data_IF_107830697535
#
_entry.id   IF_107830697535
#
_cell.length_a   1.000
_cell.length_b   1.000
_cell.length_c   1.000
_cell.angle_alpha   90.00
_cell.angle_beta   90.00
_cell.angle_gamma   90.00
#
_symmetry.space_group_name_H-M   'P 1'
#
loop_
_entity.id
_entity.type
_entity.pdbx_description
1 polymer ?
#
# COMPACT_ATOMS: atom_id res chain seq x y z
N UNK A 1 -0.20 -4.09 46.22
CA UNK A 1 1.34 -3.45 45.92
C UNK A 1 1.39 -2.75 44.87
N UNK A 2 0.90 -3.04 43.99
CA UNK A 2 0.96 -2.24 42.16
C UNK A 2 0.60 -0.61 42.32
N UNK A 3 -0.84 -0.71 43.13
CA UNK A 3 -1.45 0.35 43.35
C UNK A 3 -0.71 2.05 43.66
N UNK A 4 0.15 1.41 44.15
CA UNK A 4 1.11 2.19 44.93
C UNK A 4 1.69 2.94 44.01
N UNK A 5 2.60 2.32 43.45
CA UNK A 5 3.58 2.58 42.46
C UNK A 5 3.29 3.54 41.16
N UNK A 6 1.67 2.83 40.80
CA UNK A 6 1.43 3.77 39.68
C UNK A 6 0.78 4.51 39.95
N UNK A 7 -0.23 4.99 41.31
CA UNK A 7 -0.36 6.36 42.12
C UNK A 7 0.41 7.18 42.28
N UNK A 8 1.60 6.63 42.77
CA UNK A 8 2.96 7.96 42.89
C UNK A 8 3.49 8.21 41.23
N UNK A 9 3.41 7.43 40.81
CA UNK A 9 4.21 7.57 39.03
C UNK A 9 3.02 8.71 38.43
N UNK A 10 1.96 8.02 38.87
CA UNK A 10 0.65 9.44 38.05
C UNK A 10 0.72 10.84 38.82
N UNK A 11 1.43 10.27 40.08
CA UNK A 11 1.05 12.02 40.98
C UNK A 11 2.35 13.26 40.61
N UNK A 12 3.68 12.22 39.98
CA UNK A 12 4.78 12.90 39.78
C UNK A 12 4.41 13.10 38.45
N UNK A 13 3.91 12.62 37.40
CA UNK A 13 3.24 13.35 36.35
C UNK A 13 2.45 14.43 36.16
N UNK A 14 1.20 14.51 37.21
CA UNK A 14 0.51 15.86 37.40
C UNK A 14 1.11 16.75 38.36
N UNK A 15 2.07 16.92 38.63
CA UNK A 15 3.24 17.93 39.29
C UNK A 15 3.94 18.97 38.43
N UNK A 16 3.01 19.76 38.89
CA UNK A 16 3.09 21.21 37.93
C UNK A 16 4.57 21.69 38.53
N UNK A 17 5.54 22.41 37.16
CA UNK A 17 6.46 22.74 37.42
C UNK A 17 6.50 24.40 38.07
N UNK A 18 7.02 24.69 38.85
CA UNK A 18 6.54 26.31 39.83
C UNK A 18 6.81 26.91 38.93
N UNK A 19 7.56 26.98 38.22
CA UNK A 19 7.98 28.60 37.00
C UNK A 19 7.24 28.27 35.54
N UNK A 20 7.03 27.01 35.58
CA UNK A 20 6.45 27.08 33.57
C UNK A 20 4.64 26.99 34.35
N UNK A 21 4.38 26.60 35.18
CA UNK A 21 2.99 26.36 35.22
C UNK A 21 2.62 24.56 34.51
N UNK A 22 3.47 24.42 33.96
CA UNK A 22 3.53 22.86 32.90
C UNK A 22 3.53 21.43 33.36
N UNK A 23 2.84 20.51 33.63
CA UNK A 23 3.21 19.15 33.85
C UNK A 23 4.77 18.73 33.04
N UNK A 24 5.08 18.30 33.17
CA UNK A 24 6.14 17.47 32.74
C UNK A 24 6.05 16.99 31.27
N UNK A 25 4.87 16.35 31.31
CA UNK A 25 4.41 16.20 30.01
C UNK A 25 4.23 17.17 28.65
N UNK A 26 3.55 17.82 29.62
CA UNK A 26 3.38 19.28 28.46
C UNK A 26 4.79 20.19 28.65
N UNK A 27 5.60 20.51 29.16
CA UNK A 27 6.91 20.76 28.94
C UNK A 27 7.76 19.43 27.70
N UNK A 28 7.64 19.18 27.47
CA UNK A 28 8.33 17.87 26.72
C UNK A 28 7.68 18.21 25.25
N UNK A 29 6.08 18.18 25.52
CA UNK A 29 5.32 18.65 24.01
C UNK A 29 6.06 20.09 23.55
N UNK A 30 6.61 21.29 24.64
CA UNK A 30 6.59 22.35 24.06
C UNK A 30 8.35 22.53 23.27
N UNK A 31 9.10 21.67 24.13
CA UNK A 31 10.65 21.48 23.75
C UNK A 31 10.76 20.53 22.06
N UNK A 32 9.86 19.97 21.77
CA UNK A 32 9.53 19.06 20.79
C UNK A 32 9.23 20.28 19.55
N UNK A 33 8.23 21.16 19.69
CA UNK A 33 7.76 22.31 19.03
C UNK A 33 8.62 23.32 18.70
N UNK A 34 9.25 23.57 19.55
CA UNK A 34 10.46 24.62 19.67
C UNK A 34 11.36 24.09 18.28
N UNK A 35 11.33 22.49 18.16
CA UNK A 35 12.43 22.53 17.39
C UNK A 35 11.82 22.05 15.96
N UNK A 36 10.86 22.56 15.33
CA UNK A 36 10.16 22.14 14.28
C UNK A 36 9.96 23.53 13.90
N UNK A 37 9.88 24.57 14.25
CA UNK A 37 9.88 26.15 13.28
C UNK A 37 11.44 26.38 12.28
N UNK A 38 12.56 25.81 12.92
CA UNK A 38 13.88 26.17 11.74
C UNK A 38 14.37 25.46 10.90
N UNK A 39 14.17 24.04 10.58
CA UNK A 39 14.87 23.58 9.53
C UNK A 39 13.59 22.95 8.10
N UNK A 40 12.77 23.40 7.97
CA UNK A 40 12.47 23.15 6.67
C UNK A 40 12.81 24.28 5.26
N UNK A 41 14.34 24.37 5.46
CA UNK A 41 14.91 24.92 4.27
C UNK A 41 16.13 23.96 4.29
N UNK A 42 15.87 22.81 3.12
CA UNK A 42 17.64 22.65 3.06
C UNK A 42 18.12 21.15 3.99
N UNK A 43 17.63 19.94 3.66
CA UNK A 43 18.42 18.66 3.63
C UNK A 43 17.46 17.65 3.55
N UNK A 44 17.79 16.47 3.04
CA UNK A 44 19.52 16.01 2.22
C UNK A 44 18.87 14.38 1.98
N UNK A 45 19.69 13.90 1.14
CA UNK A 45 19.92 12.77 0.39
C UNK A 45 21.30 12.27 1.64
N UNK A 46 21.17 11.44 1.66
CA UNK A 46 22.26 10.72 2.20
C UNK A 46 21.41 8.84 3.19
N UNK A 47 22.03 8.15 2.23
CA UNK A 47 21.67 6.49 3.17
C UNK A 47 22.96 6.14 4.41
N UNK A 48 23.52 7.05 5.46
CA UNK A 48 23.56 6.39 6.12
C UNK A 48 23.77 7.59 7.56
N UNK A 49 22.82 8.47 7.19
CA UNK A 49 22.63 9.23 8.63
C UNK A 49 22.38 8.83 10.14
N UNK A 50 22.37 9.12 11.14
CA UNK A 50 22.11 8.71 12.27
C UNK A 50 20.99 9.07 12.71
N UNK A 51 20.25 7.95 13.35
CA UNK A 51 18.71 8.31 13.22
C UNK A 51 18.10 9.53 13.61
N UNK A 52 17.18 10.26 12.74
CA UNK A 52 16.83 11.18 13.32
C UNK A 52 15.80 11.69 14.78
N UNK A 53 16.51 12.20 15.62
CA UNK A 53 15.86 12.18 16.88
C UNK A 53 14.74 11.98 16.94
N UNK A 54 13.63 12.76 16.13
CA UNK A 54 12.43 11.99 15.94
C UNK A 54 12.05 10.75 15.75
N UNK A 55 12.92 9.98 14.74
CA UNK A 55 13.09 8.74 14.56
C UNK A 55 12.98 7.87 14.99
N UNK A 56 13.54 7.95 16.21
CA UNK A 56 14.05 7.30 17.68
C UNK A 56 12.89 7.18 18.55
N UNK A 57 12.17 8.91 18.86
CA UNK A 57 11.22 8.74 19.29
C UNK A 57 10.43 7.78 18.94
N UNK A 58 9.76 7.82 17.35
CA UNK A 58 8.87 7.20 17.02
C UNK A 58 8.92 5.64 17.57
N UNK A 59 9.96 5.33 17.37
CA UNK A 59 10.64 3.89 17.74
C UNK A 59 9.73 3.64 19.10
N UNK A 60 10.52 4.54 20.28
CA UNK A 60 9.69 3.94 21.48
C UNK A 60 8.73 4.15 21.74
N UNK A 61 8.06 4.82 20.91
CA UNK A 61 6.08 4.93 20.86
C UNK A 61 5.30 4.02 20.68
N UNK A 62 6.23 3.75 19.63
CA UNK A 62 5.41 1.97 19.04
C UNK A 62 5.89 0.88 19.87
N UNK A 63 7.43 0.63 20.23
CA UNK A 63 7.29 -0.33 21.30
C UNK A 63 7.05 -0.17 22.69
N UNK A 64 6.00 1.39 23.60
CA UNK A 64 5.37 1.55 24.11
C UNK A 64 3.48 1.08 24.08
N UNK A 65 3.26 1.53 22.45
CA UNK A 65 1.94 1.12 22.26
C UNK A 65 1.59 -0.50 22.48
N UNK A 66 2.82 -0.84 21.24
CA UNK A 66 2.79 -2.38 21.40
C UNK A 66 2.88 -3.15 23.14
N UNK A 67 3.86 -2.56 24.14
CA UNK A 67 3.55 -3.02 25.54
C UNK A 67 2.20 -2.34 26.05
N UNK A 68 1.77 -1.89 26.05
CA UNK A 68 0.41 -1.04 26.43
C UNK A 68 -0.50 -2.30 25.77
N UNK A 69 -0.81 -2.18 24.50
CA UNK A 69 -1.96 -3.32 24.01
C UNK A 69 -1.91 -4.74 24.74
N UNK A 70 -0.44 -4.70 24.86
CA UNK A 70 -0.26 -6.13 25.32
C UNK A 70 -1.14 -6.37 27.10
N UNK A 71 -0.39 -5.63 27.62
CA UNK A 71 -1.22 -4.91 28.76
C UNK A 71 -3.04 -5.61 29.11
N UNK A 72 -3.36 -4.76 27.97
CA UNK A 72 -4.93 -4.16 27.53
C UNK A 72 -5.48 -5.49 27.79
N UNK A 73 -4.78 -6.63 26.61
CA UNK A 73 -5.33 -7.97 25.98
C UNK A 73 -5.29 -8.46 27.04
N UNK A 74 -4.04 -8.73 28.11
CA UNK A 74 -3.97 -10.12 29.09
C UNK A 74 -4.81 -9.36 30.30
N UNK A 75 -5.47 -8.44 30.42
CA UNK A 75 -6.07 -7.76 31.36
C UNK A 75 -7.68 -8.31 31.41
N UNK A 76 -8.08 -8.30 29.63
CA UNK A 76 -9.11 -8.51 29.14
C UNK A 76 -9.28 -10.40 29.79
N UNK A 77 -8.27 -11.28 29.33
CA UNK A 77 -8.73 -12.48 29.37
C UNK A 77 -8.36 -13.25 30.18
N UNK A 78 -8.10 -12.52 31.66
CA UNK A 78 -8.08 -12.50 32.95
C UNK A 78 -9.55 -12.30 34.03
N UNK A 79 -10.29 -11.35 33.09
CA UNK A 79 -11.95 -11.40 33.85
C UNK A 79 -12.53 -12.26 33.42
N UNK A 80 -12.45 -12.63 32.06
CA UNK A 80 -13.46 -13.92 31.68
C UNK A 80 -13.04 -15.15 32.39
N UNK A 81 -12.01 -15.23 33.16
CA UNK A 81 -12.02 -16.26 34.08
C UNK A 81 -12.59 -15.98 35.63
N UNK A 82 -13.83 -15.62 35.36
CA UNK A 82 -14.74 -16.21 37.21
C UNK A 82 -14.88 -17.47 36.72
N UNK A 83 -14.81 -18.20 37.72
CA UNK A 83 -15.46 -19.67 37.72
C UNK A 83 -17.02 -19.80 38.35
N UNK A 84 -17.39 -20.72 36.95
CA UNK A 84 -19.45 -20.56 37.42
C UNK A 84 -19.33 -21.64 38.28
N UNK A 85 -20.14 -20.54 38.96
CA UNK A 85 -20.84 -20.99 40.24
C UNK A 85 -21.95 -22.10 40.11
N UNK A 86 -22.09 -23.02 40.98
CA UNK A 86 -22.88 -24.27 40.43
C UNK A 86 -24.30 -24.08 40.63
N UNK A 87 -25.03 -24.29 39.77
CA UNK A 87 -26.46 -24.31 39.78
C UNK A 87 -27.20 -25.89 39.73
N UNK A 88 -28.08 -26.42 40.75
CA UNK A 88 -28.43 -27.62 40.67
C UNK A 88 -29.17 -28.20 39.88
N UNK A 89 -28.91 -29.11 39.81
CA UNK A 89 -29.65 -30.38 38.80
C UNK A 89 -31.73 -30.02 39.35
N UNK A 90 -32.16 -30.66 38.49
CA UNK A 90 -33.79 -31.11 38.66
C UNK A 90 -34.02 -31.28 37.11
N UNK A 91 -35.17 -32.40 37.01
CA UNK A 91 -35.25 -33.29 36.30
C UNK A 91 -36.84 -32.64 36.05
N UNK A 92 -37.19 -32.23 34.81
CA UNK A 92 -38.38 -32.98 34.40
C UNK A 92 -39.03 -32.64 32.90
N UNK A 93 -39.69 -33.79 31.95
CA UNK A 93 -40.08 -32.92 30.97
C UNK A 93 -41.38 -33.03 31.00
N UNK A 94 -42.42 -32.92 29.97
CA UNK A 94 -42.41 -32.94 28.35
C UNK A 94 -42.79 -32.27 27.48
N UNK A 95 -42.28 -32.62 25.97
CA UNK A 95 -43.04 -33.15 24.90
C UNK A 95 -43.95 -31.80 23.89
N UNK A 96 -43.51 -31.54 22.57
CA UNK A 96 -44.09 -31.05 21.67
C UNK A 96 -43.82 -30.10 21.18
N UNK A 97 -43.71 -29.10 19.77
CA UNK A 97 -44.62 -29.70 18.51
C UNK A 97 -43.69 -29.18 17.33
N UNK A 98 -43.70 -29.62 15.89
CA UNK A 98 -43.00 -29.95 14.79
C UNK A 98 -42.89 -28.26 14.07
N UNK A 99 -42.31 -28.19 13.45
CA UNK A 99 -41.64 -27.28 11.75
C UNK A 99 -40.63 -27.19 11.35
N UNK A 100 -40.24 -27.75 11.04
CA UNK A 100 -40.20 -27.52 9.40
C UNK A 100 -39.46 -26.50 8.50
N UNK A 101 -38.02 -26.26 7.66
CA UNK A 101 -38.17 -26.18 6.17
C UNK A 101 -36.37 -25.89 6.02
N UNK A 102 -36.39 -27.50 5.76
CA UNK A 102 -34.94 -27.62 4.93
C UNK A 102 -35.22 -27.00 3.43
N UNK A 103 -34.03 -26.31 3.22
CA UNK A 103 -33.43 -25.51 1.21
C UNK A 103 -32.54 -26.53 1.42
N UNK A 104 -32.84 -26.99 0.38
CA UNK A 104 -31.98 -27.75 -0.85
C UNK A 104 -31.62 -27.51 -1.81
N UNK A 105 -30.60 -27.19 -2.20
CA UNK A 105 -30.33 -27.02 -3.51
C UNK A 105 -28.66 -27.39 -4.04
N UNK A 106 -29.07 -28.34 -4.37
CA UNK A 106 -28.05 -28.84 -5.38
C UNK A 106 -27.05 -28.24 -6.04
N UNK A 107 -25.66 -28.68 -6.08
CA UNK A 107 -24.51 -28.22 -7.12
C UNK A 107 -24.02 -29.24 -8.24
N UNK A 108 -25.08 -28.98 -9.22
CA UNK A 108 -24.78 -30.05 -10.77
C UNK A 108 -23.32 -29.98 -10.73
N UNK A 109 -22.56 -30.98 -10.44
CA UNK A 109 -21.27 -31.74 -11.38
C UNK A 109 -21.23 -32.17 -12.87
N UNK A 110 -20.77 -31.47 -13.58
CA UNK A 110 -20.20 -32.03 -15.00
C UNK A 110 -19.23 -32.31 -14.80
N UNK A 111 -18.98 -33.86 -15.00
CA UNK A 111 -17.30 -34.29 -15.28
C UNK A 111 -17.32 -34.12 -17.04
N UNK A 112 -16.17 -34.04 -17.37
CA UNK A 112 -15.83 -34.37 -19.04
C UNK A 112 -14.38 -34.35 -19.13
N UNK A 113 -14.77 -36.07 -19.89
CA UNK A 113 -13.39 -36.61 -19.63
C UNK A 113 -12.70 -36.25 -21.12
N UNK A 114 -11.91 -36.17 -21.11
CA UNK A 114 -10.94 -35.94 -22.65
C UNK A 114 -9.88 -36.85 -22.22
N UNK A 115 -9.76 -37.95 -22.59
CA UNK A 115 -8.42 -39.00 -23.36
C UNK A 115 -8.00 -38.35 -24.26
N UNK A 116 -6.69 -37.70 -24.38
CA UNK A 116 -5.97 -37.27 -25.53
C UNK A 116 -4.60 -38.14 -25.32
N UNK A 117 -4.27 -39.15 -25.97
CA UNK A 117 -2.87 -39.88 -26.17
C UNK A 117 -1.45 -39.22 -26.39
N UNK A 118 -0.50 -39.82 -25.64
CA UNK A 118 0.78 -39.37 -25.97
C UNK A 118 1.69 -39.90 -27.46
N UNK A 119 2.43 -38.89 -27.55
CA UNK A 119 3.05 -39.02 -28.73
C UNK A 119 4.47 -39.76 -28.28
N UNK A 120 4.77 -41.03 -29.06
CA UNK A 120 6.20 -41.77 -28.99
C UNK A 120 6.92 -41.32 -29.68
N UNK A 121 8.27 -41.28 -29.31
CA UNK A 121 10.14 -40.75 -29.93
C UNK A 121 10.37 -40.86 -31.18
N UNK A 122 10.73 -40.00 -31.75
CA UNK A 122 11.59 -40.59 -33.10
C UNK A 122 13.39 -40.60 -32.92
N UNK A 123 13.76 -41.69 -33.01
CA UNK A 123 14.77 -42.09 -33.66
C UNK A 123 16.18 -41.09 -33.53
N UNK A 124 17.17 -41.13 -32.62
CA UNK A 124 18.75 -40.38 -33.31
C UNK A 124 19.33 -40.87 -34.88
N UNK A 125 19.85 -39.41 -35.22
CA UNK A 125 20.28 -40.09 -36.75
C UNK A 125 21.83 -38.84 -35.90
N UNK A 126 23.22 -39.22 -36.14
CA UNK A 126 24.14 -39.06 -36.52
C UNK A 126 24.45 -38.31 -37.60
N UNK A 127 24.82 -36.73 -38.25
CA UNK A 127 25.80 -36.44 -39.04
C UNK A 127 26.40 -35.74 -38.84
N UNK A 128 28.08 -35.68 -38.59
CA UNK A 128 28.81 -35.03 -38.38
C UNK A 128 29.31 -33.84 -39.51
N UNK A 129 29.76 -32.49 -39.83
CA UNK A 129 29.93 -31.60 -40.61
C UNK A 129 29.56 -30.20 -39.98
N UNK A 130 30.00 -29.50 -39.59
CA UNK A 130 30.13 -28.25 -38.72
C UNK A 130 30.72 -27.14 -40.11
N UNK A 131 30.40 -26.37 -40.81
CA UNK A 131 31.07 -25.29 -41.30
C UNK A 131 31.39 -24.12 -40.55
N UNK A 132 32.62 -23.05 -41.07
CA UNK A 132 33.00 -22.31 -39.72
C UNK A 132 31.72 -21.20 -40.20
N UNK A 133 31.32 -21.03 -39.28
CA UNK A 133 29.75 -20.03 -38.37
C UNK A 133 30.07 -18.59 -38.93
N UNK A 134 28.73 -18.43 -39.77
CA UNK A 134 28.92 -16.65 -40.03
C UNK A 134 29.14 -15.38 -38.80
N UNK A 135 29.79 -14.45 -39.21
CA UNK A 135 29.95 -13.70 -38.13
C UNK A 135 28.98 -13.08 -37.98
N UNK A 136 28.84 -13.59 -36.33
CA UNK A 136 27.26 -12.70 -35.78
C UNK A 136 26.99 -11.16 -36.17
N UNK A 137 25.85 -10.97 -36.70
CA UNK A 137 25.42 -9.76 -36.89
C UNK A 137 25.65 -9.07 -36.16
N UNK A 138 26.05 -8.11 -36.51
CA UNK A 138 25.97 -6.63 -35.64
C UNK A 138 25.02 -6.36 -34.20
N UNK A 139 24.81 -6.26 -33.41
CA UNK A 139 23.75 -6.11 -32.36
C UNK A 139 23.18 -4.46 -32.72
N UNK A 140 22.58 -4.38 -33.75
CA UNK A 140 22.11 -2.86 -34.59
C UNK A 140 21.33 -2.24 -32.98
N UNK A 141 22.17 -1.23 -32.55
CA UNK A 141 21.75 -0.47 -31.06
C UNK A 141 20.54 0.33 -31.38
N UNK A 142 19.35 -0.15 -32.40
CA UNK A 142 18.14 0.60 -32.49
C UNK A 142 17.25 0.58 -31.58
N UNK A 143 17.11 1.15 -30.40
CA UNK A 143 15.66 0.89 -29.65
C UNK A 143 14.73 0.27 -29.98
N UNK A 144 14.05 -0.94 -29.25
CA UNK A 144 12.88 -1.38 -29.75
C UNK A 144 11.98 -0.17 -30.01
N UNK A 145 10.68 -0.49 -30.83
CA UNK A 145 10.15 0.54 -31.64
C UNK A 145 8.80 0.98 -31.05
N UNK A 146 8.64 0.68 -29.32
CA UNK A 146 7.79 1.30 -28.51
C UNK A 146 8.51 2.48 -27.82
N UNK A 147 10.09 2.26 -27.61
CA UNK A 147 11.12 3.49 -27.05
C UNK A 147 11.62 4.59 -28.06
N UNK A 148 11.09 4.39 -29.46
CA UNK A 148 11.20 5.61 -30.87
C UNK A 148 10.17 6.15 -30.70
N UNK A 149 9.09 6.13 -30.28
CA UNK A 149 7.56 6.61 -29.99
C UNK A 149 8.28 7.81 -28.57
N UNK A 150 8.56 7.23 -27.56
CA UNK A 150 8.94 8.05 -26.34
C UNK A 150 9.98 8.93 -26.54
N UNK A 151 11.05 8.44 -27.30
CA UNK A 151 12.39 9.46 -27.65
C UNK A 151 11.65 10.33 -28.50
N UNK A 152 11.03 10.43 -29.69
CA UNK A 152 10.68 11.10 -30.34
C UNK A 152 9.51 12.71 -29.39
N UNK A 153 8.55 11.93 -29.08
CA UNK A 153 7.94 12.70 -27.98
C UNK A 153 8.86 13.43 -26.96
N UNK A 154 10.27 13.46 -26.77
CA UNK A 154 11.17 13.77 -25.43
C UNK A 154 11.63 14.62 -26.12
N UNK A 155 11.92 14.25 -27.53
CA UNK A 155 12.84 15.34 -28.52
C UNK A 155 11.41 16.95 -28.74
N UNK A 156 10.56 16.16 -28.89
CA UNK A 156 9.11 17.48 -29.33
C UNK A 156 8.49 18.20 -27.75
N UNK A 157 8.31 17.62 -26.83
CA UNK A 157 8.88 18.20 -25.70
C UNK A 157 10.30 18.75 -24.61
N UNK A 158 11.19 18.60 -25.76
CA UNK A 158 12.74 19.45 -25.20
C UNK A 158 13.11 18.76 -23.79
N UNK A 159 12.90 17.66 -23.47
CA UNK A 159 13.16 16.58 -22.79
C UNK A 159 14.29 15.52 -23.19
N UNK A 160 14.26 15.73 -24.58
CA UNK A 160 15.51 14.18 -25.33
C UNK A 160 17.04 14.00 -24.57
N UNK A 161 17.44 14.88 -24.06
CA UNK A 161 18.61 15.14 -23.41
C UNK A 161 18.61 14.48 -21.74
N UNK A 162 17.50 14.65 -21.76
CA UNK A 162 17.62 14.19 -20.20
C UNK A 162 17.19 12.74 -19.87
N UNK A 163 16.40 12.42 -21.09
CA UNK A 163 15.83 11.12 -21.07
C UNK A 163 16.70 10.21 -21.35
N UNK A 164 17.42 10.51 -22.49
CA UNK A 164 19.05 9.90 -22.91
C UNK A 164 19.82 9.66 -21.73
N UNK A 165 20.44 10.72 -21.26
CA UNK A 165 21.32 10.83 -19.72
C UNK A 165 20.37 9.65 -18.89
N UNK A 166 18.95 9.62 -18.35
CA UNK A 166 18.42 8.80 -17.53
C UNK A 166 18.32 7.33 -17.94
N UNK A 167 18.47 7.09 -19.02
CA UNK A 167 18.13 6.05 -19.66
C UNK A 167 19.52 5.46 -19.90
N UNK A 168 20.94 6.02 -20.52
CA UNK A 168 21.80 5.72 -19.73
C UNK A 168 22.64 5.10 -18.57
N UNK A 169 22.17 5.74 -17.64
CA UNK A 169 22.25 5.40 -15.69
C UNK A 169 21.66 4.06 -15.68
N UNK A 170 21.12 2.94 -17.07
CA UNK A 170 20.34 1.59 -16.51
C UNK A 170 20.07 1.36 -15.51
N UNK A 171 19.12 2.05 -14.76
CA UNK A 171 18.35 2.07 -13.38
C UNK A 171 17.18 1.44 -13.94
N UNK A 172 16.66 0.22 -13.45
CA UNK A 172 16.03 -0.52 -14.06
C UNK A 172 13.94 -0.23 -13.37
N UNK A 173 14.11 0.53 -12.39
CA UNK A 173 13.13 0.71 -11.75
C UNK A 173 12.88 1.85 -12.92
N UNK A 174 13.50 3.30 -13.28
CA UNK A 174 13.20 4.23 -14.46
C UNK A 174 13.36 3.09 -15.76
N UNK A 175 13.94 2.19 -15.70
CA UNK A 175 13.78 1.67 -17.10
C UNK A 175 12.44 1.07 -17.68
N UNK A 176 11.65 0.71 -16.09
CA UNK A 176 10.43 -0.23 -16.52
C UNK A 176 9.10 0.78 -16.50
N UNK A 177 9.55 2.13 -15.86
CA UNK A 177 8.82 3.13 -15.77
C UNK A 177 8.47 4.08 -17.01
N UNK A 178 9.43 4.20 -17.66
CA UNK A 178 9.33 4.60 -19.08
C UNK A 178 9.17 3.54 -20.43
N UNK A 179 8.94 1.96 -19.84
CA UNK A 179 8.06 1.09 -20.70
C UNK A 179 6.84 1.23 -20.05
N UNK A 180 6.56 1.43 -19.23
CA UNK A 180 4.90 1.75 -18.52
C UNK A 180 4.53 2.94 -18.89
N UNK A 181 5.21 4.04 -19.31
CA UNK A 181 4.68 5.17 -19.87
C UNK A 181 4.82 4.82 -21.28
N UNK A 182 5.15 4.21 -21.82
CA UNK A 182 4.79 4.15 -23.59
C UNK A 182 3.80 3.14 -23.51
N UNK A 183 3.61 1.87 -22.79
CA UNK A 183 2.27 0.92 -22.54
C UNK A 183 1.43 2.04 -22.21
N UNK A 184 1.08 3.06 -21.32
CA UNK A 184 -0.20 3.83 -21.24
C UNK A 184 -0.36 5.32 -22.77
N UNK A 185 0.57 5.49 -22.99
CA UNK A 185 0.69 6.23 -24.18
C UNK A 185 -0.11 5.70 -25.31
N UNK A 186 0.50 4.33 -25.76
CA UNK A 186 0.08 3.68 -27.40
C UNK A 186 -1.17 2.75 -26.54
N UNK A 187 -2.00 2.75 -25.62
CA UNK A 187 -2.92 2.18 -25.11
C UNK A 187 -4.18 2.72 -25.91
N UNK A 188 -4.37 4.13 -26.35
CA UNK A 188 -5.17 5.01 -26.57
C UNK A 188 -6.41 4.92 -25.65
N UNK A 189 -6.30 4.59 -24.05
CA UNK A 189 -7.15 4.16 -23.10
C UNK A 189 -6.78 5.58 -22.34
N UNK A 190 -6.03 6.31 -22.32
CA UNK A 190 -6.25 7.27 -21.57
C UNK A 190 -6.93 8.15 -21.83
N UNK A 191 -7.66 8.92 -20.37
CA UNK A 191 -8.80 9.92 -20.56
C UNK A 191 -8.37 11.29 -21.01
N UNK A 192 -9.40 11.68 -21.09
CA UNK A 192 -8.90 13.42 -21.71
C UNK A 192 -9.23 13.64 -23.34
N UNK A 193 -8.88 15.17 -23.55
CA UNK A 193 -8.53 15.28 -24.64
C UNK A 193 -6.96 14.95 -25.07
N UNK A 194 -7.05 15.30 -26.43
CA UNK A 194 -4.90 15.18 -26.71
C UNK A 194 -4.23 15.88 -26.13
N UNK A 195 -4.51 17.32 -25.94
CA UNK A 195 -4.20 18.12 -25.16
C UNK A 195 -3.76 17.88 -23.95
N UNK A 196 -5.13 17.15 -23.81
CA UNK A 196 -4.60 17.19 -21.71
C UNK A 196 -3.59 15.76 -21.96
N UNK A 197 -3.98 14.88 -22.64
CA UNK A 197 -3.18 13.68 -22.39
C UNK A 197 -1.83 13.60 -22.97
N UNK A 198 -1.73 15.13 -23.90
CA UNK A 198 -0.05 15.37 -24.01
C UNK A 198 0.81 15.75 -22.39
N UNK A 199 -0.19 16.52 -21.81
CA UNK A 199 0.58 17.00 -20.50
C UNK A 199 0.69 16.08 -19.67
N UNK A 200 -0.32 15.46 -19.15
CA UNK A 200 0.08 13.76 -18.61
C UNK A 200 1.59 13.46 -19.17
N UNK A 201 1.76 12.73 -19.95
CA UNK A 201 3.08 12.47 -20.64
C UNK A 201 3.75 12.81 -20.34
N UNK A 202 4.20 14.60 -20.40
CA UNK A 202 5.10 15.56 -20.44
C UNK A 202 5.42 15.33 -18.75
N UNK A 203 4.72 15.42 -18.35
CA UNK A 203 4.84 15.64 -16.89
C UNK A 203 5.28 14.35 -16.15
N UNK A 204 4.75 13.58 -16.56
CA UNK A 204 5.44 12.12 -15.54
C UNK A 204 6.98 12.40 -16.38
N UNK A 205 7.22 12.29 -18.04
CA UNK A 205 8.52 12.42 -18.40
C UNK A 205 9.35 13.17 -17.54
N UNK A 206 9.03 14.35 -17.63
CA UNK A 206 9.99 15.37 -16.81
C UNK A 206 10.24 14.93 -15.26
N UNK A 207 9.31 14.50 -14.59
CA UNK A 207 9.35 14.09 -13.17
C UNK A 207 10.33 12.62 -12.94
N UNK A 208 10.21 11.53 -13.80
CA UNK A 208 11.01 10.44 -14.38
C UNK A 208 12.85 10.42 -14.32
N UNK A 209 12.51 12.08 -15.65
CA UNK A 209 13.98 12.54 -16.03
C UNK A 209 14.37 13.36 -15.10
N UNK A 210 13.79 13.76 -13.94
CA UNK A 210 14.12 15.22 -13.07
C UNK A 210 15.77 14.86 -11.99
N UNK A 211 15.64 15.12 -11.40
CA UNK A 211 17.02 15.37 -10.63
C UNK A 211 16.77 14.93 -9.01
N UNK A 212 14.85 14.97 -8.67
CA UNK A 212 14.78 14.70 -7.37
C UNK A 212 14.12 13.12 -7.71
N UNK A 213 14.72 12.05 -6.76
CA UNK A 213 14.79 10.98 -6.93
C UNK A 213 13.07 10.34 -6.66
N UNK A 214 12.26 11.11 -5.44
CA UNK A 214 11.30 11.02 -4.97
C UNK A 214 10.00 11.13 -5.46
N UNK A 215 9.99 12.03 -6.84
CA UNK A 215 9.27 13.03 -7.85
C UNK A 215 9.33 11.19 -8.78
N UNK A 216 10.56 10.89 -9.52
CA UNK A 216 10.65 10.04 -10.34
C UNK A 216 10.13 8.60 -9.71
N UNK A 217 10.33 8.33 -8.58
CA UNK A 217 9.54 7.18 -7.63
C UNK A 217 8.56 7.19 -7.51
N UNK A 218 7.89 8.59 -7.12
CA UNK A 218 6.78 8.25 -7.25
C UNK A 218 5.47 8.45 -8.82
N UNK A 219 6.01 9.04 -9.98
CA UNK A 219 5.67 9.26 -11.08
C UNK A 219 6.01 7.54 -11.86
N UNK A 220 7.06 6.76 -11.30
CA UNK A 220 7.11 5.38 -11.91
C UNK A 220 5.87 4.66 -11.31
N UNK A 221 6.07 5.11 -9.77
CA UNK A 221 4.48 4.10 -9.22
C UNK A 221 3.33 4.22 -9.77
N UNK A 222 2.81 5.11 -10.44
CA UNK A 222 1.88 5.59 -10.78
C UNK A 222 1.27 5.31 -12.35
N UNK A 223 2.92 5.44 -12.69
CA UNK A 223 2.72 4.66 -14.26
C UNK A 223 2.20 3.43 -13.99
N UNK A 224 3.02 2.52 -13.32
CA UNK A 224 3.09 1.36 -12.96
C UNK A 224 1.93 0.89 -12.89
N UNK A 225 1.15 1.15 -11.88
CA UNK A 225 -0.23 1.02 -11.58
C UNK A 225 -1.51 1.24 -12.68
N UNK A 226 -1.48 2.50 -13.70
CA UNK A 226 -1.76 2.31 -14.29
C UNK A 226 -1.76 1.39 -15.62
N UNK A 227 -0.38 0.89 -15.94
CA UNK A 227 0.49 0.01 -16.76
C UNK A 227 -0.85 -1.44 -16.67
N UNK A 228 -0.48 -1.37 -14.96
CA UNK A 228 -1.21 -3.25 -14.57
C UNK A 228 -2.59 -3.08 -14.81
N UNK A 229 -2.92 -1.77 -14.49
CA UNK A 229 -4.82 -2.30 -14.71
C UNK A 229 -5.03 -2.58 -16.25
N UNK A 230 -4.33 -1.87 -17.24
CA UNK A 230 -4.50 -1.75 -18.17
C UNK A 230 -4.38 -3.45 -18.89
N UNK A 231 -3.49 -4.20 -18.23
CA UNK A 231 -2.92 -5.68 -18.53
C UNK A 231 -3.99 -6.65 -17.77
N UNK A 232 -3.69 -6.40 -16.34
CA UNK A 232 -5.31 -7.37 -15.58
C UNK A 232 -6.16 -7.58 -15.85
N UNK A 233 -7.21 -6.41 -17.11
CA UNK A 233 -8.66 -6.89 -17.78
C UNK A 233 -9.47 -6.18 -16.36
N UNK A 234 -8.72 -5.12 -15.04
CA UNK A 234 -9.51 -4.50 -14.38
C UNK A 234 -10.35 -3.44 -14.58
N UNK A 235 -10.07 -2.72 -16.10
CA UNK A 235 -10.65 -1.66 -16.67
C UNK A 235 -11.92 -2.36 -17.94
N UNK A 236 -12.95 -1.78 -18.11
CA UNK A 236 -14.34 -2.22 -18.75
C UNK A 236 -13.61 -1.59 -20.07
N UNK A 237 -13.99 -2.48 -20.90
CA UNK A 237 -14.18 -3.23 -22.62
C UNK A 237 -13.40 -1.88 -23.12
N UNK A 238 -14.29 -0.81 -23.08
CA UNK A 238 -13.95 0.97 -24.13
C UNK A 238 -13.39 1.66 -22.72
N UNK A 239 -13.48 1.57 -21.47
CA UNK A 239 -13.02 2.00 -19.98
C UNK A 239 -12.03 2.89 -20.89
N UNK A 240 -11.56 3.99 -20.20
CA UNK A 240 -10.40 4.80 -19.91
C UNK A 240 -10.12 5.04 -18.73
N UNK A 241 -8.63 5.44 -18.16
CA UNK A 241 -8.20 5.72 -17.33
C UNK A 241 -7.84 7.58 -17.28
N UNK A 242 -7.99 8.13 -16.20
CA UNK A 242 -7.68 9.34 -16.15
C UNK A 242 -6.30 9.45 -15.03
N UNK A 243 -5.74 10.34 -15.16
CA UNK A 243 -4.26 9.93 -14.36
C UNK A 243 -3.64 11.80 -13.69
N UNK A 244 -3.20 12.06 -12.82
CA UNK A 244 -3.48 12.91 -12.24
C UNK A 244 -4.69 14.06 -12.24
N UNK A 245 -5.77 12.92 -11.75
CA UNK A 245 -7.29 13.96 -12.12
C UNK A 245 -7.93 15.06 -11.34
N UNK A 246 -7.63 16.50 -11.98
CA UNK A 246 -7.84 17.16 -10.51
C UNK A 246 -8.91 17.36 -10.55
N UNK A 247 -9.49 18.05 -9.65
CA UNK A 247 -10.95 18.91 -8.77
C UNK A 247 -11.75 19.37 -9.89
N UNK A 248 -12.51 19.20 -10.64
CA UNK A 248 -13.27 20.47 -11.72
C UNK A 248 -12.81 20.13 -12.90
N UNK A 249 -12.58 18.77 -13.27
CA UNK A 249 -11.94 18.16 -14.29
C UNK A 249 -13.09 17.28 -14.88
N UNK A 250 -14.71 17.53 -15.82
CA UNK A 250 -15.56 16.86 -16.42
C UNK A 250 -14.57 15.81 -17.17
N UNK A 251 -14.58 14.32 -16.20
CA UNK A 251 -13.66 13.55 -16.50
C UNK A 251 -15.01 12.22 -17.61
N UNK A 252 -14.27 12.18 -19.24
CA UNK A 252 -15.27 11.26 -19.60
C UNK A 252 -14.17 9.80 -19.42
N UNK A 253 -14.25 8.71 -19.06
CA UNK A 253 -14.05 7.30 -18.81
C UNK A 253 -14.41 6.60 -19.69
N UNK A 254 -15.31 7.08 -21.18
CA UNK A 254 -15.28 5.75 -22.31
C UNK A 254 -16.52 5.03 -21.60
N UNK A 255 -17.35 5.91 -21.09
CA UNK A 255 -19.17 5.06 -20.80
C UNK A 255 -20.15 6.08 -20.84
N UNK A 256 -19.72 7.36 -21.53
CA UNK A 256 -20.63 8.43 -22.22
C UNK A 256 -21.36 9.03 -20.65
N UNK A 257 -20.54 8.81 -19.09
CA UNK A 257 -20.85 9.41 -18.11
C UNK A 257 -19.47 10.38 -17.92
N UNK A 258 -19.83 11.75 -17.55
CA UNK A 258 -19.00 12.37 -17.10
C UNK A 258 -18.86 12.33 -15.27
N UNK A 259 -17.41 12.16 -14.95
CA UNK A 259 -16.96 11.59 -13.77
C UNK A 259 -16.82 13.09 -12.88
N UNK A 260 -16.87 13.70 -11.78
CA UNK A 260 -16.32 14.26 -11.04
C UNK A 260 -15.58 14.01 -9.71
N UNK A 261 -14.46 14.30 -9.75
CA UNK A 261 -13.29 13.74 -8.35
C UNK A 261 -13.71 14.60 -7.29
N UNK A 262 -14.26 15.52 -6.89
CA UNK A 262 -14.95 16.19 -6.47
C UNK A 262 -15.12 15.18 -5.23
N UNK A 263 -15.06 15.72 -3.78
CA UNK A 263 -13.84 16.67 -3.03
C UNK A 263 -12.60 16.59 -3.30
N UNK A 264 -11.75 15.62 -3.64
CA UNK A 264 -10.30 14.84 -3.74
C UNK A 264 -10.25 16.11 -4.83
N UNK A 265 -8.97 16.65 -4.24
CA UNK A 265 -8.18 17.74 -4.49
C UNK A 265 -7.54 17.25 -6.05
N UNK A 266 -6.63 16.01 -6.20
CA UNK A 266 -6.52 15.12 -7.43
C UNK A 266 -6.36 14.12 -6.76
N UNK A 267 -6.79 12.98 -7.54
CA UNK A 267 -6.60 11.63 -7.66
C UNK A 267 -5.45 11.37 -8.40
N UNK A 268 -4.48 9.96 -8.29
CA UNK A 268 -3.19 9.45 -9.12
C UNK A 268 -4.01 8.85 -10.27
N UNK A 269 -4.95 7.96 -9.72
CA UNK A 269 -6.27 7.21 -10.93
C UNK A 269 -7.57 7.36 -10.98
N UNK A 270 -8.52 7.07 -11.84
CA UNK A 270 -9.40 7.28 -11.68
C UNK A 270 -9.78 6.40 -13.23
N UNK A 271 -10.73 5.75 -13.08
CA UNK A 271 -11.29 4.88 -14.15
C UNK A 271 -12.74 3.81 -13.95
N UNK A 272 -12.96 3.13 -14.88
CA UNK A 272 -14.37 2.72 -15.05
C UNK A 272 -13.94 1.28 -15.07
N UNK A 273 -14.26 0.80 -13.66
CA UNK A 273 -13.97 -1.27 -13.87
C UNK A 273 -15.28 -1.64 -14.79
N UNK A 274 -14.46 -3.08 -14.95
CA UNK A 274 -15.07 -4.35 -15.62
C UNK A 274 -16.49 -4.73 -14.48
N UNK A 275 -16.39 -4.48 -13.17
CA UNK A 275 -17.79 -4.27 -12.34
C UNK A 275 -18.61 -3.50 -12.66
N UNK A 276 -18.55 -2.66 -13.60
CA UNK A 276 -19.51 -1.82 -13.84
C UNK A 276 -19.40 -0.86 -12.82
N UNK A 277 -17.98 -0.50 -12.17
CA UNK A 277 -18.21 0.96 -11.11
C UNK A 277 -16.97 2.18 -11.52
N UNK A 278 -17.29 3.10 -10.32
CA UNK A 278 -15.89 3.95 -10.91
C UNK A 278 -14.58 4.19 -10.16
N UNK A 279 -13.44 3.28 -10.36
CA UNK A 279 -12.27 3.15 -9.33
C UNK A 279 -12.10 4.60 -8.94
N UNK A 280 -11.24 5.00 -7.67
CA UNK A 280 -10.18 6.06 -7.80
C UNK A 280 -9.22 5.71 -6.59
N UNK A 281 -8.09 5.67 -7.55
CA UNK A 281 -6.99 4.86 -6.44
C UNK A 281 -6.09 5.95 -6.37
N UNK A 282 -5.37 5.76 -5.23
CA UNK A 282 -3.90 6.80 -4.35
C UNK A 282 -3.45 5.88 -4.51
N UNK A 283 -1.98 6.14 -5.31
CA UNK A 283 -0.86 5.05 -5.76
C UNK A 283 0.33 6.00 -4.99
N UNK A 284 1.23 4.78 -4.13
CA UNK A 284 2.50 5.60 -3.41
C UNK A 284 3.19 4.79 -3.89
N UNK A 285 5.08 5.00 -4.14
CA UNK A 285 5.77 3.88 -4.53
C UNK A 285 6.00 3.04 -3.13
N UNK A 286 5.88 3.23 -2.03
CA UNK A 286 6.02 2.64 -0.62
C UNK A 286 5.19 3.04 0.76
N UNK A 287 5.11 1.93 1.19
CA UNK A 287 4.27 1.88 2.58
C UNK A 287 4.68 3.45 3.63
N UNK A 288 6.08 3.71 3.70
CA UNK A 288 5.92 4.94 4.65
C UNK A 288 5.68 6.19 3.87
N UNK A 289 5.83 6.25 2.51
CA UNK A 289 5.93 7.45 2.08
C UNK A 289 3.80 7.58 2.22
N UNK A 290 3.10 6.63 1.95
CA UNK A 290 1.61 6.27 2.33
C UNK A 290 1.94 7.11 3.82
N UNK A 291 2.69 6.74 5.19
CA UNK A 291 2.36 6.78 6.19
C UNK A 291 2.63 8.44 6.52
N UNK A 292 3.68 8.87 5.84
CA UNK A 292 4.24 10.33 5.47
C UNK A 292 2.97 11.50 5.06
N UNK A 293 2.36 10.97 4.10
CA UNK A 293 1.59 11.52 3.18
C UNK A 293 0.08 11.87 4.41
N UNK A 294 -0.49 10.93 5.03
CA UNK A 294 -1.33 10.90 5.74
C UNK A 294 -0.71 11.43 7.09
N UNK A 295 0.38 11.72 7.79
CA UNK A 295 0.56 12.31 8.71
C UNK A 295 0.20 14.16 8.73
N UNK A 296 0.74 14.32 7.05
CA UNK A 296 1.18 15.86 6.63
C UNK A 296 -0.55 16.06 6.01
N UNK A 297 -1.25 15.73 5.43
CA UNK A 297 -2.53 15.72 5.17
C UNK A 297 -3.55 14.57 5.10
N UNK A 298 -4.34 14.36 6.34
CA UNK A 298 -4.99 13.74 6.96
C UNK A 298 -6.73 13.24 6.12
N UNK A 299 -6.79 14.73 5.68
CA UNK A 299 -8.04 15.02 5.12
C UNK A 299 -7.93 14.75 3.53
N UNK A 300 -7.35 13.83 3.13
CA UNK A 300 -7.25 13.37 1.58
C UNK A 300 -7.79 11.69 1.72
N UNK A 301 -7.98 11.27 2.87
CA UNK A 301 -8.29 9.50 2.79
C UNK A 301 -9.83 10.07 2.80
N UNK A 302 -10.00 11.01 3.95
CA UNK A 302 -11.38 11.91 4.33
C UNK A 302 -12.56 12.00 2.87
N UNK A 303 -11.68 12.53 2.13
CA UNK A 303 -11.93 13.22 0.60
C UNK A 303 -12.64 12.21 -0.22
N UNK A 304 -11.76 11.46 0.06
CA UNK A 304 -11.81 9.84 -0.93
C UNK A 304 -13.11 9.00 -0.47
N UNK A 305 -13.27 9.02 0.99
CA UNK A 305 -14.59 8.54 1.74
C UNK A 305 -15.65 9.30 1.19
N UNK A 306 -15.45 10.40 1.51
CA UNK A 306 -16.79 11.16 0.90
C UNK A 306 -17.09 10.94 -0.46
N UNK A 307 -15.79 11.28 -1.11
CA UNK A 307 -16.46 10.85 -2.99
C UNK A 307 -16.88 9.13 -3.16
N UNK A 308 -16.66 8.27 -2.41
CA UNK A 308 -16.88 7.07 -2.26
C UNK A 308 -18.58 7.10 -1.75
N UNK A 309 -18.86 8.10 -0.54
CA UNK A 309 -20.05 7.79 0.20
C UNK A 309 -21.26 8.38 -0.77
N UNK A 310 -20.99 9.70 -1.47
CA UNK A 310 -21.91 10.19 -2.34
C UNK A 310 -22.61 9.76 -3.68
N UNK A 311 -21.77 8.22 -3.68
CA UNK A 311 -22.20 7.12 -4.86
C UNK A 311 -21.94 5.66 -4.60
N UNK A 312 -22.12 5.19 -3.36
CA UNK A 312 -21.30 3.84 -2.72
C UNK A 312 -21.83 2.70 -3.10
N UNK A 313 -22.33 2.92 -4.47
CA UNK A 313 -23.04 1.49 -4.91
C UNK A 313 -21.87 1.72 -6.25
N UNK A 314 -21.94 2.84 -6.94
CA UNK A 314 -20.69 2.72 -8.25
C UNK A 314 -19.98 3.23 -7.89
N UNK A 315 -19.15 3.85 -7.11
CA UNK A 315 -18.37 3.89 -6.42
C UNK A 315 -16.78 3.46 -5.65
N UNK A 316 -15.95 3.42 -5.98
CA UNK A 316 -14.86 2.24 -5.31
C UNK A 316 -13.70 3.27 -4.97
N UNK A 317 -12.62 3.21 -3.63
CA UNK A 317 -11.97 3.76 -3.80
C UNK A 317 -11.19 2.49 -2.96
N UNK A 318 -9.41 2.88 -3.60
CA UNK A 318 -8.30 2.47 -3.24
C UNK A 318 -6.90 2.63 -2.95
N UNK A 319 -6.20 2.14 -2.13
CA UNK A 319 -4.37 2.29 -1.86
C UNK A 319 -4.03 1.15 -2.64
N UNK A 320 -2.86 1.99 -3.07
CA UNK A 320 -1.73 0.98 -4.05
C UNK A 320 -0.37 1.37 -4.09
N UNK A 321 0.16 0.16 -3.41
CA UNK A 321 1.13 0.62 -3.00
C UNK A 321 2.02 -0.32 -3.60
N UNK A 322 3.49 0.14 -4.78
CA UNK A 322 3.76 -0.79 -5.88
C UNK A 322 4.84 -1.98 -5.56
N UNK A 323 5.30 -2.11 -3.82
CA UNK A 323 6.02 -2.75 -3.46
C UNK A 323 5.26 -3.11 -2.10
N UNK A 324 5.59 -4.56 -1.84
CA UNK A 324 5.65 -5.56 -0.35
C UNK A 324 6.48 -5.20 0.64
N UNK A 325 7.63 -4.74 -0.18
CA UNK A 325 8.94 -4.33 0.29
C UNK A 325 9.11 -3.34 1.80
N UNK A 326 9.03 -3.43 2.94
CA UNK A 326 9.13 -2.63 3.81
C UNK A 326 7.49 -2.12 4.39
N UNK A 327 6.44 -3.06 3.79
CA UNK A 327 4.97 -3.14 4.02
C UNK A 327 4.94 -2.37 5.86
N UNK A 328 5.59 -2.96 6.37
CA UNK A 328 5.87 -2.43 7.97
C UNK A 328 5.98 -0.96 8.58
N UNK A 329 5.94 0.09 7.23
CA UNK A 329 5.76 1.07 6.97
C UNK A 329 4.32 1.75 7.57
N UNK A 330 3.45 0.48 7.35
CA UNK A 330 2.04 1.45 7.51
C UNK A 330 1.69 1.34 8.89
N UNK A 331 2.70 0.59 10.13
CA UNK A 331 2.53 0.63 11.34
C UNK A 331 3.43 1.44 12.09
N UNK A 332 3.70 2.66 11.08
CA UNK A 332 4.47 3.76 11.36
C UNK A 332 3.32 5.02 12.12
N UNK A 333 3.49 5.75 13.13
CA UNK A 333 2.09 6.62 13.93
C UNK A 333 2.40 7.88 12.96
N UNK A 334 1.31 8.20 12.28
CA UNK A 334 0.67 9.29 11.33
C UNK A 334 0.41 10.54 12.47
N UNK A 335 0.73 10.60 13.82
CA UNK A 335 0.52 11.65 15.19
C UNK A 335 0.75 10.65 16.24
N UNK A 336 2.02 11.81 16.60
CA UNK A 336 3.17 11.35 17.71
C UNK A 336 2.24 11.65 19.06
N UNK A 337 1.44 12.64 19.09
CA UNK A 337 0.54 12.66 20.26
C UNK A 337 -0.79 11.73 20.58
N UNK A 338 -1.05 10.93 19.22
CA UNK A 338 -2.24 10.42 19.77
C UNK A 338 -1.62 8.58 19.27
N UNK A 339 -1.44 7.78 20.59
CA UNK A 339 -1.40 6.41 20.65
C UNK A 339 -2.32 5.87 19.94
N UNK A 340 -1.83 4.67 18.89
CA UNK A 340 -2.77 4.08 17.89
C UNK A 340 -3.06 4.91 16.57
N UNK A 341 -2.58 5.83 16.16
CA UNK A 341 -2.77 6.74 15.18
C UNK A 341 -1.66 6.17 13.91
N UNK A 342 -1.85 4.83 13.92
CA UNK A 342 -1.06 4.25 12.57
C UNK A 342 -1.92 4.47 11.47
N UNK A 343 -0.70 4.52 10.11
CA UNK A 343 -1.56 4.47 8.54
C UNK A 343 -2.54 3.26 8.19
N UNK A 344 -2.40 1.90 8.70
CA UNK A 344 -2.94 0.54 8.94
C UNK A 344 -4.31 0.96 9.58
N UNK A 345 -4.44 1.64 10.59
CA UNK A 345 -5.65 2.18 11.24
C UNK A 345 -6.66 2.83 10.92
N UNK A 346 -6.05 3.91 9.78
CA UNK A 346 -7.05 4.73 9.04
C UNK A 346 -7.46 3.96 7.71
N UNK A 347 -6.52 2.95 7.22
CA UNK A 347 -7.24 2.49 6.18
C UNK A 347 -8.33 1.54 7.12
N UNK A 348 -8.00 0.53 7.80
CA UNK A 348 -9.24 -0.18 8.51
C UNK A 348 -10.18 0.89 9.07
N UNK A 349 -10.27 1.49 8.87
CA UNK A 349 -10.98 2.96 10.44
C UNK A 349 -12.24 3.01 9.26
N UNK A 350 -11.85 3.65 8.04
CA UNK A 350 -12.21 3.84 6.86
C UNK A 350 -12.68 2.93 5.65
N UNK A 351 -12.92 1.69 5.96
CA UNK A 351 -12.65 0.91 4.81
C UNK A 351 -11.97 0.82 3.51
N UNK A 352 -11.35 0.85 3.73
CA UNK A 352 -10.19 1.16 2.24
C UNK A 352 -8.99 0.46 2.65
N UNK A 353 -9.82 -0.93 1.00
CA UNK A 353 -8.99 -1.71 0.91
C UNK A 353 -7.16 -1.42 0.13
N UNK A 354 -6.22 -1.89 0.29
CA UNK A 354 -4.66 -1.53 0.13
C UNK A 354 -4.10 -3.28 -0.97
N UNK A 355 -3.51 -2.40 -2.28
CA UNK A 355 -2.87 -2.99 -2.66
C UNK A 355 -1.20 -2.99 -2.62
N UNK A 356 -0.76 -4.21 -1.88
CA UNK A 356 0.72 -3.94 -1.62
C UNK A 356 1.42 -4.73 -2.63
N UNK A 357 2.31 -4.49 -3.88
CA UNK A 357 2.97 -5.00 -4.88
C UNK A 357 1.67 -6.00 -5.75
N UNK A 358 1.95 -7.23 -5.01
CA UNK A 358 0.71 -8.23 -6.07
C UNK A 358 -0.53 -8.70 -5.02
N UNK A 359 0.13 -8.30 -4.20
CA UNK A 359 -1.24 -8.71 -2.92
C UNK A 359 -2.43 -7.85 -2.95
N UNK A 360 -3.74 -8.42 -2.91
CA UNK A 360 -4.62 -7.49 -2.24
C UNK A 360 -5.50 -7.61 -1.02
N UNK A 361 -5.59 -6.46 -0.42
CA UNK A 361 -5.83 -7.12 1.04
C UNK A 361 -7.29 -6.15 1.33
N UNK A 362 -8.20 -6.13 1.95
CA UNK A 362 -9.30 -6.30 2.55
C UNK A 362 -8.71 -5.42 3.58
N UNK A 363 -10.05 -4.75 4.30
CA UNK A 363 -9.89 -3.53 5.71
C UNK A 363 -9.83 -4.83 6.84
N UNK A 364 -10.92 -5.83 6.73
CA UNK A 364 -10.43 -7.18 7.98
C UNK A 364 -9.17 -7.90 7.15
N UNK A 365 -8.52 -8.07 6.52
CA UNK A 365 -7.12 -8.69 6.17
C UNK A 365 -6.20 -7.70 6.82
N UNK A 366 -6.15 -6.50 6.58
CA UNK A 366 -5.09 -5.89 7.86
C UNK A 366 -5.35 -5.36 8.92
N UNK A 367 -6.19 -5.71 9.43
CA UNK A 367 -6.75 -5.98 11.22
C UNK A 367 -5.97 -6.91 11.45
N UNK A 368 -6.30 -8.29 10.49
CA UNK A 368 -5.70 -9.39 10.91
C UNK A 368 -4.12 -9.43 10.47
N UNK A 369 -3.58 -8.90 9.69
CA UNK A 369 -2.04 -8.56 10.03
C UNK A 369 -1.31 -7.61 11.13
N UNK A 370 -2.35 -6.39 11.08
CA UNK A 370 -1.25 -5.66 12.21
C UNK A 370 -1.59 -6.54 13.43
N UNK A 371 -2.49 -7.11 13.70
CA UNK A 371 -2.96 -7.50 15.00
C UNK A 371 -2.25 -9.36 15.32
N UNK A 372 -1.62 -9.27 14.51
CA UNK A 372 -0.49 -10.74 14.05
C UNK A 372 1.08 -9.98 14.17
N UNK A 373 1.05 -8.98 13.67
CA UNK A 373 2.66 -8.57 13.75
C UNK A 373 2.69 -7.83 15.49
N UNK A 374 1.82 -7.35 15.71
CA UNK A 374 1.72 -6.58 17.02
C UNK A 374 1.60 -7.73 18.45
N UNK A 375 1.03 -9.18 18.37
CA UNK A 375 1.58 -9.94 18.88
C UNK A 375 2.53 -10.64 18.97
N UNK A 376 3.49 -11.10 17.47
CA UNK A 376 4.70 -11.31 17.38
C UNK A 376 6.01 -10.29 18.00
N UNK A 377 5.18 -8.95 17.79
CA UNK A 377 6.22 -7.53 18.64
C UNK A 377 6.17 -7.87 20.07
N UNK A 378 5.06 -8.17 21.23
CA UNK A 378 5.14 -8.59 22.62
C UNK A 378 5.83 -9.48 23.01
N UNK A 379 5.93 -10.71 22.16
CA UNK A 379 6.79 -11.82 22.22
C UNK A 379 8.36 -11.90 21.86
N UNK A 380 8.65 -10.67 21.22
CA UNK A 380 10.26 -10.06 21.12
C UNK A 380 10.78 -10.20 22.26
N UNK A 381 11.91 -11.17 22.64
CA UNK A 381 13.14 -10.80 23.21
C UNK A 381 13.97 -9.87 22.69
N UNK A 382 13.88 -9.42 24.46
CA UNK A 382 14.44 -8.03 24.73
C UNK A 382 16.07 -7.81 23.60
N UNK A 383 15.97 -7.21 22.58
CA UNK A 383 17.42 -7.29 21.56
C UNK A 383 17.66 -5.64 21.29
N UNK A 384 18.73 -5.37 21.43
CA UNK A 384 19.62 -4.14 21.00
C UNK A 384 19.44 -3.89 19.53
N UNK A 385 18.73 -4.94 18.85
CA UNK A 385 18.49 -4.34 17.22
C UNK A 385 16.91 -3.47 17.38
N UNK A 386 17.11 -2.45 16.58
CA UNK A 386 15.60 -1.20 16.47
C UNK A 386 15.04 -2.00 15.71
N UNK A 387 13.45 -1.71 15.67
CA UNK A 387 12.54 -2.15 15.10
C UNK A 387 12.21 -2.41 13.87
N UNK A 388 13.32 -1.58 12.78
CA UNK A 388 13.67 -1.29 11.92
C UNK A 388 14.25 -2.71 11.29
N UNK A 389 15.56 -2.97 11.78
CA UNK A 389 16.67 -4.04 11.85
C UNK A 389 15.61 -5.55 12.19
N UNK A 390 14.75 -5.55 12.83
CA UNK A 390 13.98 -6.73 13.12
C UNK A 390 12.96 -6.67 12.19
N UNK A 391 12.49 -5.55 11.54
CA UNK A 391 11.07 -6.23 10.47
C UNK A 391 11.66 -6.61 8.94
N UNK A 392 13.04 -5.68 8.93
CA UNK A 392 13.45 -5.76 7.62
C UNK A 392 14.54 -7.49 7.47
N UNK A 393 14.61 -7.78 8.89
CA UNK A 393 15.23 -9.40 8.88
C UNK A 393 13.95 -10.31 8.60
N UNK A 394 12.96 -10.05 10.05
CA UNK A 394 11.98 -11.21 10.40
C UNK A 394 10.72 -11.52 8.69
N UNK A 395 10.31 -10.01 8.20
CA UNK A 395 9.31 -10.23 7.83
C UNK A 395 9.42 -8.90 6.48
N UNK A 396 10.58 -9.29 5.71
CA UNK A 396 10.77 -7.83 4.81
C UNK A 396 10.02 -7.49 3.98
N UNK A 397 8.71 -8.68 3.21
CA UNK A 397 7.72 -8.68 2.14
C UNK A 397 6.85 -9.49 3.03
N UNK A 398 5.37 -9.37 2.47
CA UNK A 398 4.17 -10.14 2.89
C UNK A 398 4.38 -11.36 2.11
N UNK A 399 5.23 -12.38 1.70
CA UNK A 399 5.54 -13.45 1.77
C UNK A 399 6.37 -13.74 2.69
N UNK A 400 7.48 -13.43 3.51
CA UNK A 400 7.99 -13.13 4.19
C UNK A 400 7.07 -13.44 5.42
N UNK A 401 6.34 -12.33 5.85
CA UNK A 401 5.21 -12.30 6.73
C UNK A 401 4.12 -13.34 6.63
N UNK A 402 4.09 -13.78 5.72
CA UNK A 402 2.73 -15.23 5.69
C UNK A 402 3.56 -16.02 6.22
N UNK A 403 4.56 -16.61 6.16
CA UNK A 403 5.15 -17.73 6.57
C UNK A 403 5.66 -17.58 8.03
N UNK A 404 5.97 -16.34 8.37
CA UNK A 404 6.33 -15.54 9.64
C UNK A 404 5.19 -15.99 10.74
N UNK A 405 4.05 -15.29 10.18
CA UNK A 405 2.50 -14.52 11.11
C UNK A 405 1.99 -15.94 11.23
N UNK A 406 2.29 -16.99 10.10
CA UNK A 406 1.17 -18.15 10.20
C UNK A 406 0.64 -18.41 11.47
N UNK A 407 1.17 -18.58 12.48
CA UNK A 407 0.78 -19.35 14.11
C UNK A 407 0.10 -18.19 14.38
N UNK A 408 -0.04 -17.09 14.00
CA UNK A 408 -0.86 -15.98 14.65
C UNK A 408 -1.82 -15.81 13.43
N UNK A 409 -2.27 -16.70 12.45
CA UNK A 409 -3.64 -16.47 11.87
C UNK A 409 -3.21 -15.49 10.70
N UNK A 410 -2.62 -15.64 9.90
CA UNK A 410 -1.69 -14.61 8.40
C UNK A 410 -1.98 -15.92 7.53
N UNK A 411 -2.49 -16.43 7.39
CA UNK A 411 -2.70 -17.49 6.09
C UNK A 411 -3.61 -17.06 5.08
N UNK A 412 -4.00 -16.00 5.03
CA UNK A 412 -4.56 -15.45 3.51
C UNK A 412 -3.51 -14.84 2.69
N UNK A 413 -2.05 -14.67 3.62
CA UNK A 413 -1.57 -14.18 2.76
C UNK A 413 -1.00 -14.87 1.70
#
# INVERSE_FOLDING_TARGET
>A
MIGRAAAELRAAAQERDPHTGLTRLEQLDQEIDAGLDTQDTDAEATEDRPLDPDEASRERHLEEWIRTTAAARSGALRHESTPAEAAPSDEARPSENRAAAAVTATRQTTDNNGDGEPPRPLSQSDTEGEPPGPSAPAVTDRPPAPMATLTRAAVGWGLGDRVAATLDRRDPVLGQAFTDLTTVMDSGRLAGTPERQEIICRDHLRKLSGTEPNNALGAAAELHAAATILHTGELAPTGKIAMSAGRREPLDLGTGRRIDVSPVSEADLVFAGRDGRVHLHEVKNTARALANKLRRNTDQLDKMVDWRGRDQDNRRIAVHITTDQGWTGLLGLINASKPGSYAINELIRFDVPLRLGSHDLAPAELARLRDATVACLENRESSDETLREWFARCIPDLDAARDFLRPHGVDFL
#
